data_IF_556282408220
#
_entry.id   IF_556282408220
#
_cell.length_a   1.000
_cell.length_b   1.000
_cell.length_c   1.000
_cell.angle_alpha   90.00
_cell.angle_beta   90.00
_cell.angle_gamma   90.00
#
_symmetry.space_group_name_H-M   'P 1'
#
loop_
_entity.id
_entity.type
_entity.pdbx_description
1 polymer ?
2 polymer ?
#
# COMPACT_ATOMS: atom_id res chain seq x y z
N UNK A 53 -9.81 -15.40 8.83
CA UNK A 53 -11.17 -14.94 8.59
C UNK A 53 -11.25 -13.43 8.54
N UNK A 54 -12.13 -12.91 7.69
CA UNK A 54 -12.23 -11.46 7.49
C UNK A 54 -13.26 -10.82 8.42
N UNK A 55 -12.89 -9.70 9.02
CA UNK A 55 -13.80 -8.92 9.85
C UNK A 55 -14.56 -7.94 8.97
N UNK A 56 -15.87 -8.13 8.87
CA UNK A 56 -16.70 -7.27 8.04
C UNK A 56 -17.30 -6.16 8.85
N UNK A 57 -17.44 -4.97 8.26
CA UNK A 57 -18.17 -3.92 8.93
C UNK A 57 -19.58 -4.43 9.16
N UNK A 58 -20.01 -4.45 10.41
CA UNK A 58 -21.30 -5.00 10.74
C UNK A 58 -22.37 -3.93 10.52
N UNK A 59 -23.54 -4.36 10.04
CA UNK A 59 -24.55 -3.41 9.61
C UNK A 59 -23.98 -2.48 8.52
N UNK A 60 -23.76 -3.03 7.33
CA UNK A 60 -23.25 -2.25 6.21
C UNK A 60 -24.38 -1.49 5.52
N UNK A 61 -24.34 -0.15 5.57
CA UNK A 61 -25.43 0.70 5.08
C UNK A 61 -25.72 0.42 3.62
N UNK A 62 -24.70 -0.03 2.91
CA UNK A 62 -24.75 -0.26 1.48
C UNK A 62 -24.99 -1.71 1.09
N UNK A 63 -25.28 -2.54 2.08
CA UNK A 63 -25.50 -3.97 1.83
C UNK A 63 -26.52 -4.28 0.73
N UNK A 64 -27.56 -3.46 0.62
CA UNK A 64 -28.56 -3.66 -0.42
C UNK A 64 -28.42 -2.75 -1.62
N UNK A 65 -27.39 -1.90 -1.60
CA UNK A 65 -27.12 -1.01 -2.71
C UNK A 65 -26.91 -1.84 -3.96
N UNK A 66 -27.73 -1.59 -4.98
CA UNK A 66 -27.71 -2.44 -6.18
C UNK A 66 -26.37 -2.48 -6.95
N UNK A 67 -25.78 -1.33 -7.23
CA UNK A 67 -24.62 -1.30 -8.10
C UNK A 67 -23.31 -1.46 -7.33
N UNK A 68 -23.40 -2.07 -6.16
CA UNK A 68 -22.39 -1.87 -5.13
C UNK A 68 -20.96 -1.92 -5.66
N UNK A 69 -20.61 -2.96 -6.39
CA UNK A 69 -19.26 -3.05 -6.91
C UNK A 69 -18.95 -1.83 -7.80
N UNK A 70 -19.71 -1.66 -8.87
CA UNK A 70 -19.53 -0.53 -9.76
C UNK A 70 -19.39 0.79 -8.97
N UNK A 71 -20.29 0.99 -8.02
CA UNK A 71 -20.32 2.24 -7.27
C UNK A 71 -19.02 2.42 -6.48
N UNK A 72 -18.58 1.35 -5.84
CA UNK A 72 -17.32 1.35 -5.12
C UNK A 72 -16.22 1.81 -6.04
N UNK A 73 -16.22 1.32 -7.28
CA UNK A 73 -15.22 1.76 -8.25
C UNK A 73 -15.28 3.27 -8.47
N UNK A 74 -16.49 3.79 -8.60
CA UNK A 74 -16.64 5.23 -8.73
C UNK A 74 -16.01 5.98 -7.54
N UNK A 75 -16.34 5.52 -6.34
CA UNK A 75 -15.95 6.23 -5.15
C UNK A 75 -14.45 6.19 -5.11
N UNK A 76 -13.93 4.99 -5.34
CA UNK A 76 -12.51 4.75 -5.34
C UNK A 76 -11.83 5.76 -6.25
N UNK A 77 -12.24 5.79 -7.52
CA UNK A 77 -11.74 6.76 -8.48
C UNK A 77 -11.80 8.19 -7.94
N UNK A 78 -12.83 8.48 -7.15
CA UNK A 78 -12.99 9.83 -6.61
C UNK A 78 -12.24 10.01 -5.28
N UNK A 79 -11.58 8.96 -4.82
CA UNK A 79 -10.62 9.11 -3.74
C UNK A 79 -11.12 8.90 -2.34
N UNK A 80 -12.33 8.36 -2.19
CA UNK A 80 -12.81 8.00 -0.86
C UNK A 80 -12.62 6.52 -0.66
N UNK A 81 -11.62 6.19 0.14
CA UNK A 81 -11.30 4.81 0.46
C UNK A 81 -12.24 4.09 1.44
N UNK A 82 -12.64 4.76 2.51
CA UNK A 82 -13.53 4.11 3.48
C UNK A 82 -14.84 3.67 2.84
N UNK A 83 -15.45 4.59 2.11
CA UNK A 83 -16.70 4.29 1.44
C UNK A 83 -16.44 3.26 0.37
N UNK A 84 -15.30 3.37 -0.29
CA UNK A 84 -14.95 2.38 -1.29
C UNK A 84 -15.00 0.99 -0.67
N UNK A 85 -14.42 0.87 0.51
CA UNK A 85 -14.37 -0.40 1.22
C UNK A 85 -15.76 -0.86 1.62
N UNK A 86 -16.59 0.08 2.03
CA UNK A 86 -17.94 -0.28 2.40
C UNK A 86 -18.67 -0.87 1.21
N UNK A 87 -18.50 -0.24 0.04
CA UNK A 87 -19.16 -0.71 -1.17
C UNK A 87 -18.58 -2.04 -1.63
N UNK A 88 -17.30 -2.24 -1.38
CA UNK A 88 -16.67 -3.49 -1.78
C UNK A 88 -17.21 -4.61 -0.92
N UNK A 89 -17.16 -4.41 0.38
CA UNK A 89 -17.68 -5.38 1.32
C UNK A 89 -19.13 -5.68 0.97
N UNK A 90 -19.93 -4.66 0.76
CA UNK A 90 -21.32 -4.88 0.36
C UNK A 90 -21.36 -5.78 -0.88
N UNK A 91 -20.52 -5.46 -1.86
CA UNK A 91 -20.41 -6.28 -3.05
C UNK A 91 -20.25 -7.74 -2.69
N UNK A 92 -19.15 -8.06 -2.01
CA UNK A 92 -18.86 -9.42 -1.57
C UNK A 92 -20.09 -10.05 -0.92
N UNK A 93 -20.81 -9.27 -0.14
CA UNK A 93 -22.03 -9.77 0.46
C UNK A 93 -23.03 -10.21 -0.61
N UNK A 94 -23.39 -9.27 -1.47
CA UNK A 94 -24.32 -9.55 -2.55
C UNK A 94 -23.85 -10.76 -3.36
N UNK A 95 -22.56 -10.82 -3.61
CA UNK A 95 -22.01 -11.96 -4.33
C UNK A 95 -20.74 -12.42 -3.66
N UNK A 96 -20.89 -13.30 -2.65
CA UNK A 96 -19.76 -13.84 -1.90
C UNK A 96 -18.65 -14.31 -2.83
N UNK A 97 -19.03 -15.00 -3.89
CA UNK A 97 -18.07 -15.61 -4.79
C UNK A 97 -17.48 -14.69 -5.83
N UNK A 98 -17.85 -13.41 -5.79
CA UNK A 98 -17.31 -12.47 -6.77
C UNK A 98 -15.90 -12.06 -6.38
N UNK A 99 -14.92 -12.42 -7.21
CA UNK A 99 -13.51 -12.28 -6.85
C UNK A 99 -12.96 -10.88 -7.04
N UNK A 100 -13.43 -10.18 -8.06
CA UNK A 100 -12.92 -8.85 -8.30
C UNK A 100 -13.18 -7.99 -7.08
N UNK A 101 -14.37 -8.12 -6.51
CA UNK A 101 -14.70 -7.41 -5.29
C UNK A 101 -13.61 -7.64 -4.26
N UNK A 102 -13.17 -8.88 -4.14
CA UNK A 102 -12.16 -9.24 -3.15
C UNK A 102 -10.80 -8.64 -3.46
N UNK A 103 -10.45 -8.65 -4.74
CA UNK A 103 -9.22 -8.06 -5.22
C UNK A 103 -9.16 -6.59 -4.82
N UNK A 104 -10.11 -5.82 -5.33
CA UNK A 104 -10.15 -4.39 -5.05
C UNK A 104 -10.28 -4.09 -3.57
N UNK A 105 -11.01 -4.95 -2.88
CA UNK A 105 -11.14 -4.76 -1.46
C UNK A 105 -9.75 -4.85 -0.85
N UNK A 106 -9.10 -5.99 -1.02
CA UNK A 106 -7.80 -6.18 -0.41
C UNK A 106 -6.92 -4.99 -0.73
N UNK A 107 -6.82 -4.65 -2.01
CA UNK A 107 -5.92 -3.59 -2.46
C UNK A 107 -6.21 -2.27 -1.77
N UNK A 108 -7.47 -1.89 -1.81
CA UNK A 108 -7.96 -0.67 -1.19
C UNK A 108 -7.59 -0.67 0.27
N UNK A 109 -7.68 -1.83 0.89
CA UNK A 109 -7.40 -1.97 2.31
C UNK A 109 -5.95 -1.67 2.59
N UNK A 110 -5.10 -2.21 1.72
CA UNK A 110 -3.67 -1.91 1.73
C UNK A 110 -3.44 -0.39 1.59
N UNK A 111 -4.15 0.24 0.66
CA UNK A 111 -4.07 1.69 0.51
C UNK A 111 -4.68 2.41 1.72
N UNK A 112 -5.38 1.67 2.56
CA UNK A 112 -6.03 2.22 3.72
C UNK A 112 -5.10 2.11 4.92
N UNK A 113 -3.89 1.60 4.66
CA UNK A 113 -2.86 1.46 5.68
C UNK A 113 -3.37 0.46 6.70
N UNK A 114 -4.29 -0.38 6.23
CA UNK A 114 -4.60 -1.58 6.97
C UNK A 114 -4.13 -2.77 6.15
N UNK A 115 -2.98 -3.32 6.52
CA UNK A 115 -2.38 -4.41 5.77
C UNK A 115 -2.97 -5.74 6.18
N UNK A 116 -3.21 -5.89 7.47
CA UNK A 116 -3.67 -7.15 8.01
C UNK A 116 -4.86 -7.67 7.21
N UNK A 117 -5.82 -6.79 6.94
CA UNK A 117 -6.99 -7.16 6.16
C UNK A 117 -6.60 -7.37 4.71
N UNK A 118 -5.81 -6.44 4.19
CA UNK A 118 -5.41 -6.50 2.80
C UNK A 118 -5.00 -7.93 2.47
N UNK A 119 -4.27 -8.56 3.39
CA UNK A 119 -3.78 -9.91 3.15
C UNK A 119 -4.88 -10.97 3.12
N UNK A 120 -5.77 -10.90 4.09
CA UNK A 120 -6.86 -11.86 4.18
C UNK A 120 -7.75 -11.79 2.94
N UNK A 121 -8.15 -10.59 2.56
CA UNK A 121 -9.03 -10.42 1.41
C UNK A 121 -8.31 -10.85 0.15
N UNK A 122 -7.01 -10.58 0.08
CA UNK A 122 -6.25 -10.98 -1.10
C UNK A 122 -6.17 -12.48 -1.25
N UNK A 123 -5.70 -13.14 -0.21
CA UNK A 123 -5.68 -14.60 -0.20
C UNK A 123 -7.07 -15.18 -0.44
N UNK A 124 -8.10 -14.41 -0.07
CA UNK A 124 -9.47 -14.82 -0.37
C UNK A 124 -9.71 -14.83 -1.87
N UNK A 125 -9.48 -13.68 -2.49
CA UNK A 125 -9.56 -13.54 -3.95
C UNK A 125 -8.78 -14.65 -4.68
N UNK A 126 -7.54 -14.86 -4.28
CA UNK A 126 -6.72 -15.90 -4.91
C UNK A 126 -7.29 -17.28 -4.65
N UNK A 127 -7.94 -17.44 -3.51
CA UNK A 127 -8.60 -18.72 -3.23
C UNK A 127 -9.68 -18.95 -4.29
N UNK A 128 -10.49 -17.92 -4.53
CA UNK A 128 -11.53 -17.98 -5.56
C UNK A 128 -10.96 -17.99 -6.99
N UNK A 129 -10.15 -16.98 -7.31
CA UNK A 129 -9.60 -16.80 -8.65
C UNK A 129 -8.08 -16.87 -8.59
N UNK A 130 -7.54 -18.09 -8.49
CA UNK A 130 -6.10 -18.30 -8.24
C UNK A 130 -5.22 -17.59 -9.25
N UNK A 131 -5.78 -17.28 -10.42
CA UNK A 131 -4.99 -16.67 -11.49
C UNK A 131 -5.01 -15.14 -11.49
N UNK A 132 -5.59 -14.53 -10.47
CA UNK A 132 -5.74 -13.08 -10.46
C UNK A 132 -4.38 -12.42 -10.22
N UNK A 133 -3.94 -11.62 -11.19
CA UNK A 133 -2.59 -11.07 -11.20
C UNK A 133 -2.44 -9.85 -10.32
N UNK A 134 -3.38 -8.93 -10.41
CA UNK A 134 -3.30 -7.71 -9.62
C UNK A 134 -3.22 -8.09 -8.16
N UNK A 135 -3.93 -9.16 -7.82
CA UNK A 135 -3.94 -9.69 -6.46
C UNK A 135 -2.61 -10.36 -6.08
N UNK A 136 -1.98 -11.03 -7.03
CA UNK A 136 -0.70 -11.70 -6.76
C UNK A 136 0.37 -10.65 -6.51
N UNK A 137 0.35 -9.65 -7.36
CA UNK A 137 1.23 -8.51 -7.23
C UNK A 137 1.01 -7.87 -5.84
N UNK A 138 -0.19 -7.35 -5.62
CA UNK A 138 -0.47 -6.63 -4.40
C UNK A 138 -0.05 -7.46 -3.18
N UNK A 139 -0.48 -8.71 -3.17
CA UNK A 139 -0.21 -9.61 -2.05
C UNK A 139 1.28 -9.78 -1.84
N UNK A 140 2.03 -9.77 -2.93
CA UNK A 140 3.48 -9.83 -2.85
C UNK A 140 4.02 -8.59 -2.13
N UNK A 141 3.63 -7.41 -2.60
CA UNK A 141 4.07 -6.19 -1.92
C UNK A 141 3.75 -6.25 -0.41
N UNK A 142 2.57 -6.76 -0.08
CA UNK A 142 2.11 -6.80 1.31
C UNK A 142 2.91 -7.79 2.15
N UNK A 143 3.10 -9.00 1.64
CA UNK A 143 3.96 -9.99 2.28
C UNK A 143 5.33 -9.38 2.50
N UNK A 144 5.71 -8.51 1.58
CA UNK A 144 6.96 -7.78 1.71
C UNK A 144 6.93 -6.89 2.93
N UNK A 145 5.95 -5.99 2.96
CA UNK A 145 5.87 -5.01 4.03
C UNK A 145 5.89 -5.66 5.41
N UNK A 146 5.32 -6.85 5.51
CA UNK A 146 5.22 -7.54 6.79
C UNK A 146 6.41 -8.48 6.99
N UNK A 147 7.36 -8.41 6.06
CA UNK A 147 8.60 -9.15 6.17
C UNK A 147 8.48 -10.69 6.06
N UNK A 148 7.70 -11.17 5.10
CA UNK A 148 7.69 -12.60 4.79
C UNK A 148 8.22 -12.89 3.39
N UNK A 149 9.45 -13.40 3.31
CA UNK A 149 10.08 -13.61 2.02
C UNK A 149 9.52 -14.84 1.33
N UNK A 150 9.45 -15.94 2.06
CA UNK A 150 8.93 -17.18 1.50
C UNK A 150 7.63 -16.88 0.75
N UNK A 151 6.75 -16.14 1.40
CA UNK A 151 5.41 -15.94 0.87
C UNK A 151 5.36 -14.93 -0.28
N UNK A 152 6.10 -13.83 -0.14
CA UNK A 152 6.17 -12.85 -1.20
C UNK A 152 6.67 -13.53 -2.46
N UNK A 153 7.79 -14.23 -2.32
CA UNK A 153 8.38 -14.95 -3.43
C UNK A 153 7.43 -16.00 -3.99
N UNK A 154 6.71 -16.69 -3.11
CA UNK A 154 5.68 -17.63 -3.56
C UNK A 154 4.76 -16.92 -4.55
N UNK A 155 4.21 -15.79 -4.13
CA UNK A 155 3.21 -15.10 -4.94
C UNK A 155 3.79 -14.51 -6.23
N UNK A 156 5.09 -14.24 -6.22
CA UNK A 156 5.75 -13.75 -7.42
C UNK A 156 5.95 -14.90 -8.41
N UNK A 157 6.46 -16.00 -7.90
CA UNK A 157 6.62 -17.23 -8.66
C UNK A 157 5.31 -17.56 -9.35
N UNK A 158 4.24 -17.65 -8.57
CA UNK A 158 2.93 -17.98 -9.13
C UNK A 158 2.41 -16.88 -10.03
N UNK A 159 2.78 -15.64 -9.76
CA UNK A 159 2.35 -14.53 -10.60
C UNK A 159 2.85 -14.82 -11.99
N UNK A 160 4.15 -15.06 -12.11
CA UNK A 160 4.72 -15.43 -13.38
C UNK A 160 3.94 -16.63 -13.93
N UNK A 161 3.71 -17.62 -13.09
CA UNK A 161 2.98 -18.82 -13.51
C UNK A 161 1.67 -18.52 -14.23
N UNK A 162 0.87 -17.63 -13.66
CA UNK A 162 -0.47 -17.37 -14.18
C UNK A 162 -0.39 -16.30 -15.24
N UNK A 163 0.81 -15.80 -15.49
CA UNK A 163 0.96 -14.71 -16.45
C UNK A 163 1.18 -15.21 -17.87
N UNK A 164 0.17 -15.01 -18.73
CA UNK A 164 0.19 -15.45 -20.13
C UNK A 164 1.44 -14.99 -20.86
N UNK A 165 1.85 -13.74 -20.68
CA UNK A 165 3.06 -13.26 -21.35
C UNK A 165 4.26 -14.12 -20.97
N UNK A 166 4.36 -14.41 -19.68
CA UNK A 166 5.53 -15.06 -19.12
C UNK A 166 5.41 -16.56 -18.89
N UNK A 167 4.26 -17.12 -19.26
CA UNK A 167 4.09 -18.57 -19.25
C UNK A 167 5.32 -19.23 -19.87
N UNK A 168 5.55 -18.96 -21.15
CA UNK A 168 6.65 -19.58 -21.87
C UNK A 168 7.93 -19.48 -21.07
N UNK A 169 8.23 -18.25 -20.66
CA UNK A 169 9.55 -17.92 -20.13
C UNK A 169 9.58 -18.01 -18.61
N UNK A 189 20.36 -18.96 1.13
CA UNK A 189 20.36 -17.96 2.18
C UNK A 189 20.52 -16.56 1.61
N UNK A 190 19.66 -16.18 0.65
CA UNK A 190 18.61 -17.06 0.09
C UNK A 190 18.60 -17.05 -1.43
N UNK A 191 18.85 -18.22 -2.03
CA UNK A 191 18.86 -18.31 -3.48
C UNK A 191 17.51 -18.75 -4.05
N UNK A 192 16.53 -18.95 -3.18
CA UNK A 192 15.16 -19.14 -3.65
C UNK A 192 14.67 -17.80 -4.16
N UNK A 193 14.77 -16.80 -3.30
CA UNK A 193 14.50 -15.43 -3.66
C UNK A 193 15.32 -15.05 -4.89
N UNK A 194 16.59 -15.42 -4.87
CA UNK A 194 17.49 -15.05 -5.95
C UNK A 194 17.02 -15.68 -7.24
N UNK A 195 16.55 -16.92 -7.16
CA UNK A 195 16.04 -17.63 -8.30
C UNK A 195 14.83 -16.94 -8.90
N UNK A 196 13.90 -16.51 -8.06
CA UNK A 196 12.73 -15.77 -8.54
C UNK A 196 13.12 -14.41 -9.13
N UNK A 197 14.16 -13.80 -8.57
CA UNK A 197 14.63 -12.50 -9.03
C UNK A 197 15.22 -12.61 -10.43
N UNK A 198 16.17 -13.53 -10.59
CA UNK A 198 16.69 -13.85 -11.91
C UNK A 198 15.52 -14.11 -12.84
N UNK A 199 14.62 -14.96 -12.38
CA UNK A 199 13.43 -15.36 -13.13
C UNK A 199 12.70 -14.15 -13.74
N UNK A 200 12.42 -13.14 -12.91
CA UNK A 200 11.81 -11.90 -13.37
C UNK A 200 12.72 -11.11 -14.33
N UNK A 201 13.98 -10.98 -13.95
CA UNK A 201 14.97 -10.27 -14.75
C UNK A 201 15.04 -10.75 -16.21
N UNK A 202 15.06 -12.07 -16.42
CA UNK A 202 15.11 -12.64 -17.77
C UNK A 202 13.99 -12.15 -18.67
N UNK A 203 12.75 -12.51 -18.33
CA UNK A 203 11.56 -12.08 -19.07
C UNK A 203 11.55 -10.57 -19.29
N UNK A 204 11.92 -9.83 -18.25
CA UNK A 204 12.12 -8.39 -18.39
C UNK A 204 12.99 -8.08 -19.60
N UNK A 205 14.14 -8.74 -19.66
CA UNK A 205 15.08 -8.61 -20.77
C UNK A 205 14.46 -9.00 -22.11
N UNK A 206 13.66 -10.06 -22.09
CA UNK A 206 12.95 -10.54 -23.27
C UNK A 206 12.00 -9.47 -23.83
N UNK A 207 11.57 -8.54 -22.98
CA UNK A 207 10.83 -7.40 -23.49
C UNK A 207 11.86 -6.32 -23.73
N UNK A 208 12.19 -6.08 -24.98
CA UNK A 208 13.30 -5.21 -25.28
C UNK A 208 12.99 -3.74 -25.18
N UNK A 209 11.94 -3.34 -25.87
CA UNK A 209 11.63 -1.94 -26.03
C UNK A 209 10.64 -1.55 -24.98
N UNK A 210 9.40 -1.99 -25.19
CA UNK A 210 8.29 -1.66 -24.32
C UNK A 210 8.37 -2.46 -23.02
N UNK A 211 8.27 -1.74 -21.90
CA UNK A 211 8.41 -2.36 -20.60
C UNK A 211 7.07 -2.75 -19.99
N UNK A 212 7.12 -3.43 -18.86
CA UNK A 212 5.94 -3.98 -18.21
C UNK A 212 5.87 -3.46 -16.77
N UNK A 213 5.09 -2.39 -16.57
CA UNK A 213 5.03 -1.72 -15.28
C UNK A 213 4.76 -2.73 -14.18
N UNK A 214 3.98 -3.75 -14.46
CA UNK A 214 3.62 -4.74 -13.45
C UNK A 214 4.80 -5.65 -13.21
N UNK A 215 5.47 -6.02 -14.30
CA UNK A 215 6.72 -6.76 -14.24
C UNK A 215 7.80 -5.90 -13.60
N UNK A 216 7.92 -4.66 -14.07
CA UNK A 216 8.84 -3.73 -13.45
C UNK A 216 8.58 -3.65 -11.95
N UNK A 217 7.31 -3.68 -11.59
CA UNK A 217 6.92 -3.67 -10.20
C UNK A 217 7.51 -4.86 -9.48
N UNK A 218 6.99 -6.04 -9.79
CA UNK A 218 7.42 -7.22 -9.08
C UNK A 218 8.94 -7.25 -9.01
N UNK A 219 9.60 -6.67 -9.99
CA UNK A 219 11.05 -6.66 -10.05
C UNK A 219 11.66 -5.70 -9.04
N UNK A 220 11.11 -4.49 -8.98
CA UNK A 220 11.55 -3.50 -8.01
C UNK A 220 11.33 -4.05 -6.62
N UNK A 221 10.23 -4.78 -6.48
CA UNK A 221 9.93 -5.48 -5.23
C UNK A 221 11.02 -6.46 -4.91
N UNK A 222 11.33 -7.34 -5.86
CA UNK A 222 12.35 -8.34 -5.66
C UNK A 222 13.67 -7.71 -5.27
N UNK A 223 13.89 -6.50 -5.78
CA UNK A 223 15.11 -5.77 -5.50
C UNK A 223 15.12 -5.28 -4.09
N UNK A 224 13.98 -4.72 -3.69
CA UNK A 224 13.80 -4.24 -2.33
C UNK A 224 14.07 -5.41 -1.39
N UNK A 225 13.27 -6.44 -1.58
CA UNK A 225 13.27 -7.64 -0.78
C UNK A 225 14.65 -8.25 -0.73
N UNK A 226 15.37 -8.11 -1.83
CA UNK A 226 16.74 -8.58 -1.94
C UNK A 226 17.72 -7.60 -1.31
N UNK A 227 17.35 -6.33 -1.28
CA UNK A 227 18.20 -5.31 -0.69
C UNK A 227 18.86 -4.33 -1.65
N UNK A 228 18.72 -4.52 -2.96
CA UNK A 228 19.32 -3.56 -3.88
C UNK A 228 18.30 -2.48 -4.20
N UNK A 229 18.52 -1.29 -3.62
CA UNK A 229 17.53 -0.22 -3.64
C UNK A 229 17.56 0.64 -4.89
N UNK A 230 18.75 0.79 -5.46
CA UNK A 230 18.92 1.56 -6.66
C UNK A 230 18.26 0.83 -7.81
N UNK A 231 18.49 -0.47 -7.87
CA UNK A 231 17.85 -1.33 -8.86
C UNK A 231 16.36 -1.17 -8.75
N UNK A 232 15.84 -1.41 -7.56
CA UNK A 232 14.41 -1.33 -7.30
C UNK A 232 13.84 0.02 -7.73
N UNK A 233 14.54 1.08 -7.36
CA UNK A 233 14.07 2.41 -7.68
C UNK A 233 13.97 2.54 -9.19
N UNK A 234 15.03 2.13 -9.89
CA UNK A 234 15.00 2.11 -11.33
C UNK A 234 13.75 1.40 -11.81
N UNK A 235 13.52 0.19 -11.34
CA UNK A 235 12.34 -0.57 -11.73
C UNK A 235 11.10 0.31 -11.61
N UNK A 236 10.99 1.03 -10.50
CA UNK A 236 9.78 1.82 -10.25
C UNK A 236 9.66 3.06 -11.13
N UNK A 237 10.74 3.79 -11.32
CA UNK A 237 10.68 4.89 -12.25
C UNK A 237 10.33 4.38 -13.64
N UNK A 238 10.80 3.16 -13.88
CA UNK A 238 10.54 2.44 -15.12
C UNK A 238 9.05 2.28 -15.32
N UNK A 239 8.42 1.60 -14.38
CA UNK A 239 6.98 1.42 -14.40
C UNK A 239 6.29 2.78 -14.54
N UNK A 240 6.71 3.73 -13.71
CA UNK A 240 6.09 5.04 -13.66
C UNK A 240 6.15 5.73 -15.01
N UNK A 241 7.12 5.35 -15.81
CA UNK A 241 7.25 5.92 -17.14
C UNK A 241 6.04 5.53 -18.02
N UNK A 242 5.61 4.28 -17.89
CA UNK A 242 4.41 3.78 -18.54
C UNK A 242 3.15 4.36 -17.89
N UNK A 243 3.10 4.34 -16.56
CA UNK A 243 1.95 4.89 -15.85
C UNK A 243 2.37 6.06 -14.98
N UNK A 244 2.67 7.20 -15.62
CA UNK A 244 3.11 8.41 -14.91
C UNK A 244 2.16 8.83 -13.79
N UNK A 245 0.90 8.40 -13.89
CA UNK A 245 -0.13 8.67 -12.89
C UNK A 245 -0.48 7.60 -11.87
N UNK A 246 0.23 6.48 -11.82
CA UNK A 246 -0.24 5.48 -10.91
C UNK A 246 0.16 5.98 -9.54
N UNK A 247 -0.84 6.32 -8.72
CA UNK A 247 -0.53 6.88 -7.42
C UNK A 247 0.15 5.78 -6.62
N UNK A 248 -0.36 4.57 -6.76
CA UNK A 248 0.21 3.46 -6.03
C UNK A 248 1.70 3.33 -6.30
N UNK A 249 2.10 3.53 -7.55
CA UNK A 249 3.51 3.40 -7.91
C UNK A 249 4.36 4.54 -7.40
N UNK A 250 3.85 5.76 -7.47
CA UNK A 250 4.54 6.88 -6.84
C UNK A 250 4.77 6.58 -5.37
N UNK A 251 3.80 5.94 -4.74
CA UNK A 251 4.03 5.53 -3.37
C UNK A 251 5.14 4.49 -3.31
N UNK A 252 5.12 3.46 -4.16
CA UNK A 252 6.14 2.42 -4.04
C UNK A 252 7.52 3.04 -4.21
N UNK A 253 7.56 4.13 -4.97
CA UNK A 253 8.79 4.84 -5.20
C UNK A 253 9.17 5.47 -3.87
N UNK A 254 8.35 6.42 -3.42
CA UNK A 254 8.68 7.14 -2.21
C UNK A 254 9.11 6.17 -1.13
N UNK A 255 8.33 5.11 -0.98
CA UNK A 255 8.54 4.11 0.04
C UNK A 255 9.91 3.51 -0.11
N UNK A 256 10.32 3.35 -1.36
CA UNK A 256 11.57 2.68 -1.66
C UNK A 256 12.78 3.58 -1.44
N UNK A 257 12.62 4.87 -1.73
CA UNK A 257 13.66 5.86 -1.47
C UNK A 257 13.86 6.05 0.04
N UNK A 258 12.75 6.29 0.73
CA UNK A 258 12.78 6.51 2.16
C UNK A 258 13.39 5.28 2.78
N UNK A 259 12.83 4.12 2.45
CA UNK A 259 13.40 2.87 2.86
C UNK A 259 14.87 2.77 2.49
N UNK A 260 15.24 3.49 1.42
CA UNK A 260 16.62 3.51 1.00
C UNK A 260 17.33 4.72 1.58
N UNK A 261 16.72 5.27 2.63
CA UNK A 261 17.34 6.36 3.36
C UNK A 261 17.56 7.58 2.48
N UNK A 262 16.82 7.69 1.39
CA UNK A 262 16.84 8.96 0.66
C UNK A 262 15.47 9.55 0.84
N UNK A 263 15.38 10.45 1.82
CA UNK A 263 14.09 10.90 2.33
C UNK A 263 13.42 12.07 1.61
N UNK A 264 14.19 13.07 1.18
CA UNK A 264 13.61 14.21 0.49
C UNK A 264 13.00 13.76 -0.83
N UNK A 265 13.77 12.94 -1.54
CA UNK A 265 13.33 12.30 -2.76
C UNK A 265 11.97 11.63 -2.48
N UNK A 266 11.96 10.75 -1.47
CA UNK A 266 10.78 10.01 -1.05
C UNK A 266 9.59 10.95 -0.86
N UNK A 267 9.82 12.05 -0.16
CA UNK A 267 8.82 13.09 0.08
C UNK A 267 8.23 13.61 -1.22
N UNK A 268 9.08 13.87 -2.21
CA UNK A 268 8.50 14.36 -3.46
C UNK A 268 7.60 13.28 -4.05
N UNK A 269 8.04 12.03 -3.95
CA UNK A 269 7.22 10.93 -4.47
C UNK A 269 5.84 10.88 -3.77
N UNK A 270 5.85 10.77 -2.45
CA UNK A 270 4.63 10.81 -1.67
C UNK A 270 3.77 11.99 -2.06
N UNK A 271 4.32 13.19 -2.04
CA UNK A 271 3.56 14.37 -2.41
C UNK A 271 2.88 14.22 -3.76
N UNK A 272 3.56 13.53 -4.67
CA UNK A 272 2.99 13.28 -5.98
C UNK A 272 1.76 12.40 -5.85
N UNK A 273 1.95 11.25 -5.20
CA UNK A 273 0.85 10.33 -4.95
C UNK A 273 -0.37 11.05 -4.35
N UNK A 274 -0.15 11.73 -3.24
CA UNK A 274 -1.23 12.44 -2.56
C UNK A 274 -1.80 13.58 -3.39
N UNK A 275 -1.04 14.05 -4.36
CA UNK A 275 -1.57 15.07 -5.24
C UNK A 275 -2.52 14.40 -6.22
N UNK A 276 -2.29 13.11 -6.44
CA UNK A 276 -3.16 12.29 -7.28
C UNK A 276 -4.37 11.77 -6.49
N UNK A 277 -4.11 10.95 -5.48
CA UNK A 277 -5.18 10.43 -4.65
C UNK A 277 -4.99 10.93 -3.24
N UNK A 278 -5.47 12.14 -2.96
CA UNK A 278 -5.40 12.80 -1.65
C UNK A 278 -6.03 11.96 -0.53
N UNK A 279 -6.86 11.00 -0.88
CA UNK A 279 -7.37 10.09 0.12
C UNK A 279 -6.43 8.95 0.49
N UNK A 280 -5.14 9.09 0.19
CA UNK A 280 -4.26 7.93 0.26
C UNK A 280 -3.67 7.80 1.68
N UNK A 281 -4.12 6.79 2.41
CA UNK A 281 -3.73 6.64 3.80
C UNK A 281 -2.26 6.23 3.87
N UNK A 282 -1.92 5.14 3.19
CA UNK A 282 -0.56 4.60 3.21
C UNK A 282 0.52 5.62 2.81
N UNK A 283 0.16 6.57 1.95
CA UNK A 283 1.12 7.59 1.56
C UNK A 283 1.23 8.68 2.62
N UNK A 284 0.13 9.04 3.27
CA UNK A 284 0.19 9.98 4.39
C UNK A 284 1.11 9.40 5.44
N UNK A 285 0.88 8.14 5.76
CA UNK A 285 1.70 7.44 6.72
C UNK A 285 3.17 7.46 6.31
N UNK A 286 3.48 6.84 5.16
CA UNK A 286 4.84 6.79 4.66
C UNK A 286 5.48 8.17 4.72
N UNK A 287 4.70 9.16 4.32
CA UNK A 287 5.14 10.55 4.35
C UNK A 287 5.56 10.93 5.74
N UNK A 288 4.71 10.65 6.72
CA UNK A 288 5.03 10.94 8.10
C UNK A 288 6.38 10.35 8.46
N UNK A 289 6.53 9.06 8.23
CA UNK A 289 7.80 8.38 8.51
C UNK A 289 8.96 9.16 7.93
N UNK A 290 8.81 9.58 6.68
CA UNK A 290 9.89 10.34 6.06
C UNK A 290 10.18 11.63 6.82
N UNK A 291 9.13 12.38 7.16
CA UNK A 291 9.29 13.63 7.88
C UNK A 291 10.05 13.44 9.19
N UNK A 292 9.73 12.36 9.89
CA UNK A 292 10.53 11.99 11.02
C UNK A 292 11.97 11.89 10.58
N UNK A 293 12.21 11.10 9.54
CA UNK A 293 13.57 10.92 9.05
C UNK A 293 14.26 12.22 8.71
N UNK A 294 13.47 13.26 8.49
CA UNK A 294 14.00 14.58 8.21
C UNK A 294 14.08 15.46 9.45
N UNK A 295 13.50 14.99 10.55
CA UNK A 295 13.41 15.81 11.73
C UNK A 295 12.33 16.86 11.64
N UNK A 296 11.47 16.77 10.62
CA UNK A 296 10.28 17.61 10.57
C UNK A 296 9.20 16.90 11.34
N UNK A 297 8.75 17.52 12.43
CA UNK A 297 7.89 16.85 13.38
C UNK A 297 6.47 17.38 13.33
N UNK A 298 6.31 18.67 13.59
CA UNK A 298 5.00 19.28 13.49
C UNK A 298 4.34 18.76 12.21
N UNK A 299 5.12 18.65 11.14
CA UNK A 299 4.62 18.13 9.86
C UNK A 299 4.38 16.62 9.87
N UNK A 300 5.30 15.87 10.46
CA UNK A 300 5.11 14.43 10.61
C UNK A 300 3.78 14.15 11.32
N UNK A 301 3.61 14.75 12.49
CA UNK A 301 2.35 14.66 13.21
C UNK A 301 1.17 15.05 12.34
N UNK A 302 1.23 16.25 11.74
CA UNK A 302 0.13 16.71 10.90
C UNK A 302 -0.30 15.61 9.95
N UNK A 303 0.68 14.94 9.36
CA UNK A 303 0.35 13.86 8.44
C UNK A 303 -0.27 12.66 9.14
N UNK A 304 0.24 12.34 10.33
CA UNK A 304 -0.31 11.23 11.09
C UNK A 304 -1.77 11.45 11.46
N UNK A 305 -2.04 12.57 12.13
CA UNK A 305 -3.39 13.03 12.35
C UNK A 305 -4.20 12.92 11.06
N UNK A 306 -3.85 13.70 10.04
CA UNK A 306 -4.65 13.76 8.82
C UNK A 306 -5.01 12.33 8.45
N UNK A 307 -4.02 11.46 8.55
CA UNK A 307 -4.24 10.05 8.25
C UNK A 307 -5.37 9.48 9.10
N UNK A 308 -5.18 9.42 10.42
CA UNK A 308 -6.19 8.84 11.31
C UNK A 308 -7.58 9.44 11.03
N UNK A 309 -7.64 10.76 10.94
CA UNK A 309 -8.87 11.45 10.57
C UNK A 309 -9.49 10.81 9.35
N UNK A 310 -8.68 10.47 8.36
CA UNK A 310 -9.24 9.90 7.15
C UNK A 310 -9.55 8.42 7.30
N UNK A 311 -8.84 7.75 8.20
CA UNK A 311 -8.93 6.31 8.32
C UNK A 311 -10.17 5.91 9.09
N UNK A 312 -10.46 6.64 10.16
CA UNK A 312 -11.67 6.41 10.98
C UNK A 312 -12.92 6.65 10.17
N UNK A 313 -12.85 7.60 9.23
CA UNK A 313 -14.00 7.95 8.41
C UNK A 313 -14.65 6.72 7.77
N UNK A 326 -5.79 0.46 11.90
CA UNK A 326 -4.36 0.46 12.22
C UNK A 326 -3.90 1.25 13.47
N UNK A 327 -3.11 0.56 14.28
CA UNK A 327 -2.37 1.15 15.37
C UNK A 327 -1.00 1.67 14.96
N UNK A 328 -0.38 1.10 13.93
CA UNK A 328 0.99 1.49 13.55
C UNK A 328 1.14 2.98 13.31
N UNK A 329 0.11 3.55 12.72
CA UNK A 329 0.03 5.00 12.55
C UNK A 329 0.04 5.66 13.91
N UNK A 330 -0.77 5.14 14.82
CA UNK A 330 -0.76 5.64 16.19
C UNK A 330 0.65 5.62 16.73
N UNK A 331 1.35 4.52 16.53
CA UNK A 331 2.68 4.34 17.10
C UNK A 331 3.60 5.45 16.61
N UNK A 332 3.69 5.58 15.29
CA UNK A 332 4.49 6.63 14.68
C UNK A 332 4.17 7.98 15.30
N UNK A 333 2.88 8.31 15.29
CA UNK A 333 2.46 9.58 15.83
C UNK A 333 3.04 9.76 17.23
N UNK A 334 2.78 8.79 18.10
CA UNK A 334 3.25 8.87 19.47
C UNK A 334 4.71 9.25 19.46
N UNK A 335 5.48 8.64 18.57
CA UNK A 335 6.92 8.94 18.47
C UNK A 335 7.25 10.40 18.09
N UNK A 336 6.77 10.83 16.93
CA UNK A 336 7.02 12.19 16.48
C UNK A 336 6.67 13.16 17.59
N UNK A 337 5.53 12.91 18.20
CA UNK A 337 5.04 13.72 19.31
C UNK A 337 6.07 13.76 20.41
N UNK A 338 6.55 12.58 20.80
CA UNK A 338 7.56 12.49 21.83
C UNK A 338 8.76 13.35 21.44
N UNK A 339 9.00 13.49 20.15
CA UNK A 339 10.15 14.28 19.70
C UNK A 339 9.92 15.78 19.76
N UNK A 340 8.68 16.20 19.55
CA UNK A 340 8.37 17.60 19.80
C UNK A 340 8.40 17.88 21.30
N UNK A 341 8.48 16.80 22.09
CA UNK A 341 8.33 16.89 23.55
C UNK A 341 7.16 17.81 23.95
N UNK A 342 5.96 17.39 23.57
CA UNK A 342 4.73 18.09 23.88
C UNK A 342 3.85 17.18 24.73
N UNK A 343 4.12 17.15 26.05
CA UNK A 343 3.61 16.16 27.01
C UNK A 343 2.10 15.99 27.09
N UNK A 344 1.33 17.07 27.18
CA UNK A 344 -0.12 16.96 27.22
C UNK A 344 -0.59 16.19 25.98
N UNK A 345 -0.13 16.67 24.83
CA UNK A 345 -0.47 16.07 23.56
C UNK A 345 0.00 14.63 23.53
N UNK A 346 1.26 14.42 23.94
CA UNK A 346 1.83 13.07 23.94
C UNK A 346 0.99 12.09 24.77
N UNK A 347 0.39 12.58 25.85
CA UNK A 347 -0.48 11.77 26.66
C UNK A 347 -1.75 11.46 25.89
N UNK A 348 -2.32 12.48 25.28
CA UNK A 348 -3.49 12.28 24.43
C UNK A 348 -3.21 11.17 23.42
N UNK A 349 -1.98 11.16 22.91
CA UNK A 349 -1.58 10.23 21.86
C UNK A 349 -1.39 8.84 22.43
N UNK A 350 -0.83 8.79 23.64
CA UNK A 350 -0.60 7.55 24.32
C UNK A 350 -1.94 6.86 24.60
N UNK A 351 -3.00 7.65 24.70
CA UNK A 351 -4.33 7.13 24.94
C UNK A 351 -5.11 6.95 23.65
N UNK A 352 -4.48 7.30 22.54
CA UNK A 352 -5.16 7.35 21.27
C UNK A 352 -6.39 8.25 21.37
N UNK A 353 -6.22 9.45 21.90
CA UNK A 353 -7.36 10.36 21.96
C UNK A 353 -7.21 11.36 20.84
N UNK A 354 -8.02 11.14 19.80
CA UNK A 354 -7.78 11.76 18.50
C UNK A 354 -8.27 13.20 18.38
N UNK A 355 -9.51 13.43 18.80
CA UNK A 355 -10.12 14.74 18.60
C UNK A 355 -9.43 15.79 19.43
N UNK A 356 -8.84 15.33 20.52
CA UNK A 356 -7.98 16.16 21.32
C UNK A 356 -6.96 16.79 20.39
N UNK A 357 -6.54 16.03 19.39
CA UNK A 357 -5.41 16.42 18.57
C UNK A 357 -5.74 17.22 17.30
N UNK A 358 -7.03 17.35 16.97
CA UNK A 358 -7.41 18.18 15.83
C UNK A 358 -6.84 19.57 16.03
N UNK A 359 -7.01 20.06 17.26
CA UNK A 359 -6.22 21.16 17.77
C UNK A 359 -5.86 20.66 19.14
N UNK A 360 -4.58 20.45 19.46
CA UNK A 360 -3.40 20.91 18.73
C UNK A 360 -3.34 22.42 18.57
N UNK A 361 -2.85 22.92 17.44
CA UNK A 361 -3.01 24.33 17.16
C UNK A 361 -3.88 24.46 15.91
N UNK A 362 -5.15 24.79 16.13
CA UNK A 362 -6.08 25.08 15.05
C UNK A 362 -5.91 24.16 13.85
N UNK A 363 -5.64 22.89 14.09
CA UNK A 363 -5.36 21.99 12.97
C UNK A 363 -6.66 21.46 12.38
N UNK A 364 -6.55 20.72 11.28
CA UNK A 364 -7.70 20.39 10.44
C UNK A 364 -8.28 21.63 9.76
N UNK B 2 15.20 4.37 11.75
CA UNK B 2 14.81 3.32 12.69
C UNK B 2 13.47 2.68 12.28
N UNK B 3 12.80 3.31 11.32
CA UNK B 3 11.48 2.87 10.86
C UNK B 3 11.51 2.18 9.49
N UNK B 4 10.33 1.86 8.97
CA UNK B 4 10.19 1.15 7.69
C UNK B 4 9.00 1.68 6.91
N UNK B 5 9.17 1.95 5.62
CA UNK B 5 8.08 2.51 4.83
C UNK B 5 7.30 1.42 4.07
N UNK B 6 6.00 1.62 3.88
CA UNK B 6 5.12 0.62 3.24
C UNK B 6 4.90 0.81 1.73
N UNK B 7 5.01 -0.28 0.97
CA UNK B 7 4.91 -0.21 -0.49
C UNK B 7 3.50 -0.51 -1.00
#
# INVERSE_FOLDING_TARGET
GAMEFERAKAAVESDTEFWDKMQAEWEEMARRNWISENQEAQNQVTVSASEKGYYFHTENPFKDWPGAFEEGLKRLKEGDLPVTILFMEAAILQDPGDAEAWQFLGITQAENENEQAAIVALQRCLELQPNNLKALMALAVSYTNTSHQQDACEALKNWIKQNPKYKYLVKNKKGSPGLTRRMSKSPVDSSVLEGVKELYLEAAHQNGDMIDPDLQTGLGVLFHLSGEFNRAIDAFNAALTVRPEDYSLWNRLGATLANGDRSEEAVEAYTRALEIQPGFIRSRYNLGISCINLGAYREAVSNFLTALSLQRKSRNQQQVPHPAISGNIWAALRIALSLMDQPELFQAANLGDLDVLLRAFNLDP
SRLSSNL
#
